data_IF_394192122328
#
_entry.id   IF_394192122328
#
_cell.length_a   1.000
_cell.length_b   1.000
_cell.length_c   1.000
_cell.angle_alpha   90.00
_cell.angle_beta   90.00
_cell.angle_gamma   90.00
#
_symmetry.space_group_name_H-M   'P 1'
#
loop_
_entity.id
_entity.type
_entity.pdbx_description
1 polymer ?
#
# COMPACT_ATOMS: atom_id res chain seq x y z
N UNK A 1 31.81 -30.03 -10.12
CA UNK A 1 31.47 -29.65 -9.10
C UNK A 1 29.81 -28.62 -9.52
N UNK A 2 28.44 -29.30 -9.19
CA UNK A 2 27.83 -28.47 -9.05
C UNK A 2 26.89 -28.64 -7.49
N UNK A 3 27.00 -27.24 -7.56
CA UNK A 3 26.11 -26.76 -6.26
C UNK A 3 24.79 -25.82 -6.78
N UNK A 4 24.18 -26.20 -6.82
CA UNK A 4 22.88 -26.04 -7.37
C UNK A 4 22.05 -24.77 -6.77
N UNK A 5 22.24 -23.45 -7.73
CA UNK A 5 21.72 -22.09 -7.47
C UNK A 5 20.39 -22.35 -7.18
N UNK A 6 19.97 -23.02 -5.69
CA UNK A 6 17.83 -23.07 -5.09
C UNK A 6 18.26 -21.56 -4.85
N UNK A 7 17.23 -20.88 -5.86
CA UNK A 7 16.71 -19.61 -5.68
C UNK A 7 15.84 -19.68 -4.34
N UNK A 8 15.86 -19.30 -3.08
CA UNK A 8 15.47 -19.71 -1.89
C UNK A 8 13.93 -19.08 -1.81
N UNK A 9 13.33 -19.94 -1.21
CA UNK A 9 11.43 -19.14 -1.17
C UNK A 9 11.09 -18.27 -1.24
N UNK A 10 11.98 -17.04 -0.09
CA UNK A 10 11.53 -15.50 -0.84
C UNK A 10 12.22 -15.22 -1.86
N UNK A 11 13.13 -15.40 -2.44
CA UNK A 11 13.00 -15.20 -3.87
C UNK A 11 12.44 -15.74 -5.26
N UNK A 12 12.02 -16.78 -4.76
CA UNK A 12 10.48 -17.35 -6.02
C UNK A 12 9.38 -16.93 -5.44
N UNK A 13 9.59 -16.15 -4.28
CA UNK A 13 8.39 -15.48 -3.45
C UNK A 13 8.14 -14.29 -4.45
N UNK A 14 9.50 -13.60 -4.52
CA UNK A 14 9.68 -12.06 -4.93
C UNK A 14 9.53 -12.07 -6.35
N UNK A 15 9.75 -13.57 -7.00
CA UNK A 15 9.26 -13.49 -8.57
C UNK A 15 7.90 -13.69 -8.86
N UNK A 16 7.04 -14.56 -7.60
CA UNK A 16 6.03 -14.31 -7.80
C UNK A 16 4.86 -13.72 -7.55
N UNK A 17 5.30 -13.00 -6.20
CA UNK A 17 4.39 -11.50 -6.29
C UNK A 17 4.86 -10.49 -6.95
N UNK A 18 5.97 -10.18 -7.66
CA UNK A 18 6.44 -9.35 -8.68
C UNK A 18 5.70 -9.93 -10.08
N UNK A 19 4.94 -11.25 -9.88
CA UNK A 19 4.28 -11.45 -11.47
C UNK A 19 3.15 -11.22 -11.89
N UNK A 20 3.26 -11.26 -13.50
CA UNK A 20 2.12 -10.12 -13.97
C UNK A 20 0.17 -10.92 -13.29
N UNK A 21 0.71 -11.96 -12.58
CA UNK A 21 -0.70 -12.90 -12.34
C UNK A 21 -0.59 -11.70 -11.03
N UNK A 22 -0.09 -11.24 -9.91
CA UNK A 22 0.05 -10.67 -9.00
C UNK A 22 -0.61 -9.07 -8.89
N UNK A 23 -0.06 -8.93 -10.17
CA UNK A 23 -0.19 -7.42 -9.88
C UNK A 23 -1.36 -6.95 -10.77
N UNK A 24 -1.34 -8.03 -11.94
CA UNK A 24 -2.75 -7.68 -13.09
C UNK A 24 -4.27 -8.09 -12.29
N UNK A 25 -4.21 -9.00 -10.86
CA UNK A 25 -5.24 -9.83 -10.62
C UNK A 25 -5.52 -9.83 -8.75
N UNK A 26 -4.35 -10.22 -8.45
CA UNK A 26 -4.72 -10.11 -7.09
C UNK A 26 -4.24 -8.94 -6.44
N UNK A 27 -3.76 -7.97 -6.83
CA UNK A 27 -3.00 -6.38 -5.77
C UNK A 27 -4.79 -5.32 -6.46
N UNK A 28 -4.95 -5.69 -7.89
CA UNK A 28 -6.43 -4.73 -7.69
C UNK A 28 -7.43 -5.38 -6.84
N UNK A 29 -7.21 -6.60 -7.06
CA UNK A 29 -8.57 -7.43 -5.60
C UNK A 29 -8.58 -7.11 -4.62
N UNK A 30 -7.52 -6.99 -3.59
CA UNK A 30 -7.17 -6.49 -2.69
C UNK A 30 -7.21 -5.41 -2.25
N UNK A 31 -6.99 -4.53 -3.18
CA UNK A 31 -7.35 -2.82 -2.99
C UNK A 31 -9.14 -2.27 -2.83
N UNK A 32 -9.71 -3.21 -3.79
CA UNK A 32 -10.86 -3.52 -3.78
C UNK A 32 -11.55 -3.99 -2.44
N UNK A 33 -11.39 -4.93 -1.88
CA UNK A 33 -11.53 -4.59 -0.99
C UNK A 33 -11.57 -3.65 0.04
N UNK A 34 -10.36 -3.42 0.39
CA UNK A 34 -9.67 -2.59 1.46
C UNK A 34 -10.76 -1.11 0.95
N UNK A 35 -11.01 -0.88 -0.42
CA UNK A 35 -11.89 0.46 -0.91
C UNK A 35 -13.17 0.49 -0.28
N UNK A 36 -13.65 -1.07 -0.99
CA UNK A 36 -15.25 -1.02 -0.48
C UNK A 36 -15.38 -1.14 1.10
N UNK A 37 -14.51 -2.04 1.73
CA UNK A 37 -14.49 -2.85 3.12
C UNK A 37 -14.24 -2.65 3.71
N UNK A 38 -12.96 -1.35 4.03
CA UNK A 38 -11.95 -1.21 4.92
C UNK A 38 -11.29 -2.31 5.51
N UNK A 39 -10.98 -3.38 5.01
CA UNK A 39 -10.57 -4.57 5.44
C UNK A 39 -10.10 -5.06 4.09
N UNK A 40 -9.03 -6.09 4.51
CA UNK A 40 -8.78 -7.22 3.57
C UNK A 40 -9.82 -8.33 3.44
N UNK A 41 -9.46 -8.91 2.03
CA UNK A 41 -10.42 -9.70 1.69
C UNK A 41 -10.01 -11.25 2.34
N UNK A 42 -11.35 -12.09 2.76
CA UNK A 42 -10.69 -13.62 3.49
C UNK A 42 -10.75 -14.05 2.29
N UNK A 43 -10.25 -15.63 2.21
CA UNK A 43 -9.66 -16.42 1.73
C UNK A 43 -10.39 -16.89 0.49
N UNK A 44 -11.74 -16.87 0.71
CA UNK A 44 -12.87 -17.54 0.18
C UNK A 44 -13.53 -16.05 -0.68
N UNK A 45 -13.24 -14.78 -0.58
CA UNK A 45 -13.71 -13.90 -1.31
C UNK A 45 -12.59 -13.36 -1.80
N UNK A 46 -11.20 -13.82 -1.56
CA UNK A 46 -10.51 -13.40 -2.59
C UNK A 46 -9.94 -14.36 -3.72
N UNK A 47 -10.42 -16.00 -3.66
CA UNK A 47 -10.67 -16.68 -4.31
C UNK A 47 -11.58 -16.20 -5.65
N UNK A 48 -12.94 -15.98 -5.26
CA UNK A 48 -14.09 -15.51 -5.66
C UNK A 48 -13.80 -14.85 -6.86
N UNK A 49 -13.19 -13.62 -6.30
CA UNK A 49 -12.93 -12.47 -6.80
C UNK A 49 -12.03 -12.59 -8.16
N UNK A 50 -10.57 -13.15 -7.59
CA UNK A 50 -9.85 -13.45 -8.59
C UNK A 50 -10.28 -14.58 -9.57
N UNK A 51 -11.15 -15.13 -9.19
CA UNK A 51 -11.55 -16.18 -10.08
C UNK A 51 -12.52 -15.62 -11.57
N UNK A 52 -13.26 -14.65 -10.83
CA UNK A 52 -14.14 -13.50 -11.61
C UNK A 52 -13.21 -12.80 -12.48
N UNK A 53 -12.31 -12.21 -12.57
CA UNK A 53 -11.18 -11.58 -12.92
C UNK A 53 -10.84 -12.42 -14.00
N UNK A 54 -9.96 -13.69 -13.82
CA UNK A 54 -9.82 -15.12 -14.71
C UNK A 54 -10.06 -15.02 -15.18
N UNK A 55 -11.99 -15.15 -15.47
CA UNK A 55 -12.60 -15.76 -16.06
C UNK A 55 -13.02 -14.83 -17.18
N UNK A 56 -12.80 -13.43 -16.92
CA UNK A 56 -13.32 -12.42 -17.53
C UNK A 56 -12.17 -11.27 -18.35
N UNK A 57 -10.67 -12.17 -18.22
CA UNK A 57 -9.26 -11.13 -17.78
C UNK A 57 -9.68 -10.04 -17.35
N UNK A 58 -8.14 -9.39 -17.11
CA UNK A 58 -7.74 -8.80 -16.42
C UNK A 58 -8.26 -7.05 -17.10
N UNK A 59 -9.35 -6.46 -17.10
CA UNK A 59 -9.23 -5.30 -18.05
C UNK A 59 -10.83 -4.37 -16.98
N UNK A 60 -10.35 -2.65 -17.30
CA UNK A 60 -11.22 -1.70 -17.05
C UNK A 60 -12.70 -2.15 -17.13
N UNK A 61 -13.62 -3.00 -18.07
CA UNK A 61 -14.83 -3.26 -17.96
C UNK A 61 -14.79 -4.47 -16.62
N UNK A 62 -14.10 -5.58 -16.96
CA UNK A 62 -14.25 -6.11 -15.59
C UNK A 62 -14.00 -5.83 -14.41
N UNK A 63 -13.32 -4.97 -14.11
CA UNK A 63 -12.61 -4.33 -12.90
C UNK A 63 -13.73 -3.46 -12.58
N UNK A 64 -14.20 -2.60 -13.54
CA UNK A 64 -15.94 -1.79 -13.11
C UNK A 64 -16.92 -2.95 -12.88
N UNK A 65 -16.98 -4.15 -13.42
CA UNK A 65 -18.01 -5.09 -13.23
C UNK A 65 -17.85 -5.64 -11.44
N UNK A 66 -16.64 -5.76 -11.28
CA UNK A 66 -16.66 -6.04 -10.25
C UNK A 66 -16.85 -5.24 -8.85
N UNK A 67 -16.30 -3.90 -9.11
CA UNK A 67 -16.59 -2.62 -8.13
C UNK A 67 -18.46 -2.68 -8.27
N UNK A 68 -18.96 -2.69 -9.73
CA UNK A 68 -20.15 -2.98 -9.12
C UNK A 68 -20.50 -3.88 -7.89
N UNK A 69 -20.09 -5.18 -8.38
CA UNK A 69 -20.89 -6.18 -7.56
C UNK A 69 -20.51 -5.67 -5.94
N UNK A 70 -19.58 -5.33 -5.74
CA UNK A 70 -19.05 -4.79 -4.57
C UNK A 70 -19.73 -3.31 -3.92
N UNK A 71 -20.11 -2.74 -4.51
CA UNK A 71 -21.12 -1.51 -4.41
C UNK A 71 -22.94 -2.03 -4.26
N UNK A 72 -22.83 -3.20 -4.54
CA UNK A 72 -24.50 -3.83 -4.64
C UNK A 72 -24.78 -4.57 -3.68
N UNK A 73 -23.16 -4.81 -2.47
CA UNK A 73 -22.92 -6.20 -1.52
C UNK A 73 -23.97 -5.46 -0.06
N UNK A 74 -23.81 -6.06 0.63
CA UNK A 74 -24.88 -5.73 1.82
C UNK A 74 -23.74 -5.02 2.75
N UNK A 75 -22.80 -5.21 2.53
CA UNK A 75 -21.58 -4.86 3.40
C UNK A 75 -21.32 -3.50 2.99
N UNK A 76 -21.45 -2.81 1.72
CA UNK A 76 -21.37 -1.67 0.67
C UNK A 76 -22.11 -0.85 1.51
N UNK A 77 -22.98 -1.61 1.07
CA UNK A 77 -24.74 -0.54 1.58
C UNK A 77 -24.73 -0.49 2.95
N UNK A 78 -24.26 -0.74 4.13
CA UNK A 78 -24.35 -0.07 5.47
C UNK A 78 -23.36 0.39 5.51
N UNK A 79 -21.88 0.84 5.24
CA UNK A 79 -20.91 1.45 4.77
C UNK A 79 -21.52 2.90 4.25
N UNK A 80 -21.94 2.89 2.96
CA UNK A 80 -22.07 3.60 2.34
C UNK A 80 -23.45 4.09 2.29
N UNK A 81 -24.29 3.20 2.76
CA UNK A 81 -25.93 3.50 2.03
C UNK A 81 -26.46 3.07 1.41
N UNK A 82 -27.64 2.85 0.61
CA UNK A 82 -28.53 1.82 -0.54
C UNK A 82 -28.43 2.45 -1.72
N UNK A 83 -28.20 4.33 -1.69
CA UNK A 83 -28.51 4.73 -2.58
C UNK A 83 -27.23 4.54 -3.92
N UNK A 84 -27.69 4.66 -5.14
CA UNK A 84 -27.06 4.30 -6.34
C UNK A 84 -25.86 5.75 -6.87
N UNK A 85 -26.52 6.79 -7.02
CA UNK A 85 -26.08 7.88 -7.17
C UNK A 85 -24.94 8.30 -6.49
N UNK A 86 -24.13 9.02 -6.75
CA UNK A 86 -22.72 9.40 -6.68
C UNK A 86 -23.30 10.90 -5.43
N UNK A 87 -23.11 11.33 -4.60
CA UNK A 87 -22.90 12.04 -3.93
C UNK A 87 -21.79 13.27 -3.29
N UNK A 88 -22.06 14.16 -2.61
CA UNK A 88 -20.42 14.71 -1.85
C UNK A 88 -20.23 14.07 -1.05
N UNK A 89 -21.11 13.66 -0.24
CA UNK A 89 -20.66 12.56 1.01
C UNK A 89 -20.33 11.54 1.05
N UNK A 90 -20.74 10.56 -0.12
CA UNK A 90 -19.85 9.52 -0.67
C UNK A 90 -18.75 9.91 -1.60
N UNK A 91 -18.47 10.70 -2.20
CA UNK A 91 -17.26 10.66 -2.79
C UNK A 91 -15.71 11.18 -1.74
N UNK A 92 -16.28 12.15 -0.52
CA UNK A 92 -15.35 12.28 0.39
C UNK A 92 -15.21 11.06 1.22
N UNK A 93 -15.93 10.33 1.78
CA UNK A 93 -16.10 9.38 2.49
C UNK A 93 -14.74 7.91 1.05
N UNK A 94 -14.84 8.11 0.16
CA UNK A 94 -14.34 7.12 -0.66
C UNK A 94 -12.45 7.57 -0.55
N UNK A 95 -12.68 9.07 -0.83
CA UNK A 95 -11.37 9.96 -0.61
C UNK A 95 -10.48 9.42 0.47
N UNK A 96 -11.41 10.04 1.61
CA UNK A 96 -10.95 9.67 3.28
C UNK A 96 -10.32 7.91 3.23
N UNK A 97 -11.29 7.03 2.84
CA UNK A 97 -11.24 5.64 2.66
C UNK A 97 -9.56 5.04 2.32
N UNK A 98 -9.98 5.50 0.75
CA UNK A 98 -8.79 4.89 -0.52
C UNK A 98 -7.43 5.43 -0.04
N UNK A 99 -7.72 6.88 0.10
CA UNK A 99 -5.98 7.90 -0.48
C UNK A 99 -6.10 8.61 0.91
N UNK A 100 -6.96 8.35 2.18
CA UNK A 100 -6.68 9.02 3.16
C UNK A 100 -6.38 10.46 3.23
N UNK A 101 -6.81 11.60 2.72
CA UNK A 101 -6.83 12.64 2.37
C UNK A 101 -8.77 13.35 2.25
N UNK A 102 -8.85 14.22 2.34
CA UNK A 102 -9.98 14.27 1.86
C UNK A 102 -10.43 15.19 0.02
N UNK A 103 -11.16 14.87 -0.13
CA UNK A 103 -11.56 15.30 -2.13
C UNK A 103 -11.65 17.05 -1.81
N UNK A 104 -10.83 17.51 -2.69
CA UNK A 104 -11.16 19.15 -3.15
C UNK A 104 -12.57 19.09 -3.68
N UNK A 105 -12.76 20.48 -3.11
CA UNK A 105 -14.36 20.70 -4.24
C UNK A 105 -13.98 20.31 -6.35
N UNK A 106 -13.11 20.15 -6.48
CA UNK A 106 -13.24 19.90 -7.89
C UNK A 106 -13.42 18.50 -8.07
N UNK A 107 -12.44 17.82 -7.43
CA UNK A 107 -12.45 16.52 -7.31
C UNK A 107 -13.90 15.68 -6.89
N UNK A 108 -14.98 16.76 -6.22
CA UNK A 108 -16.18 16.21 -5.67
C UNK A 108 -17.28 16.59 -6.84
N UNK A 109 -16.67 17.56 -7.62
CA UNK A 109 -18.32 18.47 -8.23
C UNK A 109 -17.95 17.36 -9.90
N UNK A 110 -16.46 17.14 -10.17
CA UNK A 110 -16.39 15.86 -11.05
C UNK A 110 -16.98 14.88 -11.23
N UNK A 111 -16.86 14.02 -10.09
CA UNK A 111 -18.01 13.05 -9.85
C UNK A 111 -19.27 13.22 -9.69
N UNK A 112 -19.82 14.30 -8.90
CA UNK A 112 -21.14 14.79 -8.71
C UNK A 112 -21.93 15.06 -9.79
N UNK A 113 -21.20 16.06 -11.01
CA UNK A 113 -21.65 16.62 -11.89
C UNK A 113 -21.73 15.31 -13.18
N UNK A 114 -20.75 14.23 -13.40
CA UNK A 114 -20.66 13.15 -13.92
C UNK A 114 -22.13 12.55 -13.97
N UNK A 115 -23.07 12.30 -15.28
CA UNK A 115 -24.34 12.49 -15.82
C UNK A 115 -23.75 10.85 -15.96
N UNK A 116 -24.81 9.62 -15.39
CA UNK A 116 -24.81 8.16 -14.87
C UNK A 116 -23.67 7.76 -14.17
N UNK A 117 -22.62 8.22 -13.48
CA UNK A 117 -22.02 7.64 -12.78
C UNK A 117 -22.33 6.99 -11.85
N UNK A 118 -22.45 5.87 -11.20
CA UNK A 118 -22.22 4.68 -10.00
C UNK A 118 -21.61 5.03 -9.11
N UNK A 119 -22.19 4.90 -7.79
CA UNK A 119 -20.64 4.61 -6.73
C UNK A 119 -20.20 3.52 -7.00
N UNK A 120 -20.77 2.35 -7.81
CA UNK A 120 -19.32 1.21 -8.03
C UNK A 120 -18.72 1.63 -9.06
N UNK A 121 -18.63 2.35 -10.01
CA UNK A 121 -17.92 3.54 -10.98
C UNK A 121 -17.29 4.08 -10.38
N UNK A 122 -17.50 5.29 -9.50
CA UNK A 122 -16.41 5.96 -8.71
C UNK A 122 -15.78 5.02 -7.82
N UNK A 123 -15.93 4.19 -7.40
CA UNK A 123 -14.61 3.70 -6.67
C UNK A 123 -13.93 2.68 -7.47
N UNK A 124 -14.48 2.06 -8.86
CA UNK A 124 -13.38 1.84 -9.40
C UNK A 124 -12.77 2.85 -9.64
N UNK A 125 -13.04 4.32 -10.48
CA UNK A 125 -11.63 4.97 -10.70
C UNK A 125 -11.07 5.62 -9.47
N UNK A 126 -11.54 5.96 -8.44
CA UNK A 126 -10.68 5.60 -7.29
C UNK A 126 -9.76 5.12 -7.12
N UNK A 127 -10.35 3.58 -6.55
CA UNK A 127 -8.84 2.74 -6.02
C UNK A 127 -8.31 2.19 -6.84
N UNK A 128 -8.33 2.29 -8.32
CA UNK A 128 -7.71 1.93 -9.59
C UNK A 128 -6.74 2.99 -9.83
N UNK A 129 -6.46 4.74 -9.37
CA UNK A 129 -6.19 6.02 -9.56
C UNK A 129 -4.61 5.52 -9.21
N UNK A 130 -3.35 5.96 -10.04
CA UNK A 130 -2.18 5.90 -10.16
C UNK A 130 -2.15 6.44 -8.24
N UNK A 131 -2.57 7.27 -7.72
CA UNK A 131 -2.62 7.68 -6.34
C UNK A 131 -3.04 6.66 -5.29
N UNK A 132 -3.87 5.86 -5.68
CA UNK A 132 -4.56 4.67 -4.75
C UNK A 132 -3.37 3.51 -5.18
N UNK A 133 -3.19 3.50 -5.97
CA UNK A 133 -2.03 2.28 -6.08
C UNK A 133 -1.12 2.25 -5.63
N UNK A 134 -0.40 3.60 -5.65
CA UNK A 134 0.80 4.10 -4.90
C UNK A 134 1.10 3.97 -3.31
N UNK A 135 -0.30 4.41 -2.76
CA UNK A 135 -0.84 4.68 -1.56
C UNK A 135 -0.84 3.29 -0.86
N UNK A 136 -1.49 1.94 -1.43
CA UNK A 136 -1.45 0.57 -1.31
C UNK A 136 -0.46 -0.64 -1.41
N UNK A 137 0.30 0.29 -2.48
CA UNK A 137 1.14 -1.04 -2.94
C UNK A 137 2.41 -1.82 -2.06
N UNK A 138 2.77 -0.68 -0.78
CA UNK A 138 3.48 -2.03 0.29
C UNK A 138 2.71 -2.37 0.63
N UNK A 139 1.34 -2.05 1.43
CA UNK A 139 0.38 -2.84 2.35
C UNK A 139 0.17 -3.90 1.43
N UNK A 140 -0.35 -3.67 0.22
CA UNK A 140 -0.83 -4.91 -0.87
C UNK A 140 0.21 -5.92 -1.00
N UNK A 141 1.55 -5.69 -1.56
CA UNK A 141 2.52 -6.55 -1.05
C UNK A 141 2.91 -7.30 -0.05
N UNK A 142 3.05 -6.94 1.28
CA UNK A 142 3.30 -6.99 2.71
C UNK A 142 1.82 -7.96 2.89
N UNK A 143 1.12 -7.80 2.85
CA UNK A 143 -0.36 -8.75 2.66
C UNK A 143 -0.03 -10.43 2.06
N UNK A 144 0.51 -9.89 1.11
CA UNK A 144 0.57 -11.32 -0.43
C UNK A 144 2.14 -12.41 0.25
N UNK A 145 2.93 -11.58 1.04
CA UNK A 145 4.00 -11.71 1.56
C UNK A 145 3.59 -12.81 2.62
N UNK A 146 2.77 -12.24 3.89
CA UNK A 146 2.65 -13.19 4.69
C UNK A 146 1.11 -13.56 4.40
N UNK A 147 0.17 -13.78 3.15
CA UNK A 147 -0.29 -15.04 2.87
C UNK A 147 0.75 -16.29 2.25
N UNK A 148 1.59 -16.21 1.13
CA UNK A 148 2.52 -17.02 0.97
C UNK A 148 3.05 -17.83 2.18
N UNK A 149 3.48 -17.07 3.34
CA UNK A 149 4.20 -17.70 4.24
C UNK A 149 3.28 -18.63 4.99
N UNK A 150 1.75 -18.44 5.06
CA UNK A 150 0.71 -18.77 5.57
C UNK A 150 0.49 -18.15 7.13
N UNK A 151 0.84 -16.76 7.48
CA UNK A 151 0.94 -15.85 8.24
C UNK A 151 -0.05 -14.81 8.22
N UNK A 152 -0.58 -14.69 6.93
CA UNK A 152 -1.87 -13.27 7.30
C UNK A 152 -2.86 -13.50 7.65
N UNK A 153 -3.39 -12.47 8.48
CA UNK A 153 -4.49 -11.74 8.84
C UNK A 153 -5.26 -11.67 8.26
N UNK A 154 -6.51 -12.43 7.77
CA UNK A 154 -7.88 -12.39 6.61
C UNK A 154 -8.92 -11.38 7.36
N UNK A 155 -8.69 -10.84 8.45
CA UNK A 155 -9.42 -9.66 8.84
C UNK A 155 -8.82 -8.26 9.03
N UNK A 156 -9.68 -7.18 9.43
CA UNK A 156 -9.36 -6.10 9.57
C UNK A 156 -8.68 -5.35 8.52
N UNK A 157 -8.25 -4.06 8.38
CA UNK A 157 -7.91 -3.33 7.39
C UNK A 157 -5.71 -3.90 6.55
N UNK A 158 -5.92 -3.86 5.43
CA UNK A 158 -4.67 -3.94 4.81
C UNK A 158 -3.32 -2.51 5.64
N UNK A 159 -4.19 -1.62 5.87
CA UNK A 159 -2.80 -0.76 6.83
C UNK A 159 -2.84 -1.34 8.72
N UNK A 160 -2.76 -2.25 8.53
CA UNK A 160 -2.19 -2.40 10.20
C UNK A 160 -0.97 -3.16 10.43
N UNK A 161 -0.03 -3.37 11.48
CA UNK A 161 0.72 -3.77 11.73
C UNK A 161 0.89 -5.61 11.61
N UNK A 162 0.03 -6.44 11.59
CA UNK A 162 -0.37 -7.28 11.83
C UNK A 162 -0.23 -7.91 10.14
N UNK A 163 -0.73 -6.83 9.32
CA UNK A 163 -0.73 -7.18 7.65
C UNK A 163 0.78 -7.08 7.06
N UNK A 164 1.68 -6.47 7.90
CA UNK A 164 3.26 -6.77 7.12
C UNK A 164 3.89 -5.40 7.15
N UNK A 165 3.02 -4.23 6.76
CA UNK A 165 3.30 -2.47 6.17
C UNK A 165 2.05 -2.21 6.97
N UNK A 166 2.58 -1.12 8.00
CA UNK A 166 1.31 -0.30 8.35
C UNK A 166 1.78 0.85 7.80
N UNK A 167 1.34 1.16 6.68
CA UNK A 167 0.93 2.48 5.84
C UNK A 167 -0.37 3.28 6.52
N UNK A 168 -0.50 4.60 6.80
CA UNK A 168 -1.67 5.16 7.00
C UNK A 168 -1.59 5.23 5.09
N UNK A 169 -3.34 5.46 5.07
CA UNK A 169 -3.75 6.09 3.45
C UNK A 169 -3.17 7.04 3.84
N UNK A 170 -2.65 7.63 2.31
CA UNK A 170 -2.35 9.03 2.11
C UNK A 170 -0.98 9.78 2.76
N UNK A 171 -0.39 8.53 3.56
CA UNK A 171 1.06 8.95 4.08
C UNK A 171 2.20 8.23 3.62
N UNK A 172 2.07 7.91 1.97
CA UNK A 172 3.05 7.44 1.14
C UNK A 172 4.63 8.15 1.52
N UNK A 173 5.29 7.58 2.24
CA UNK A 173 6.75 8.25 2.31
C UNK A 173 7.60 8.33 0.57
N UNK A 174 8.50 9.54 0.91
CA UNK A 174 9.14 9.92 0.27
C UNK A 174 10.90 9.30 0.18
N UNK A 175 11.00 8.75 -0.96
CA UNK A 175 12.67 8.23 -1.40
C UNK A 175 13.42 9.38 -1.57
N UNK A 176 14.96 9.40 -0.48
CA UNK A 176 15.69 10.76 -0.53
C UNK A 176 16.97 9.51 -0.43
N UNK A 177 17.70 10.45 -1.40
CA UNK A 177 18.89 9.86 -2.20
C UNK A 177 20.09 10.94 -1.15
N UNK A 178 20.52 10.05 -0.71
CA UNK A 178 22.04 10.80 0.08
C UNK A 178 23.01 11.09 -1.07
N UNK A 179 23.82 12.11 -1.00
CA UNK A 179 25.01 12.72 -1.93
C UNK A 179 26.22 12.38 -0.89
N UNK A 180 27.19 12.29 -1.50
CA UNK A 180 28.53 12.15 -0.67
C UNK A 180 28.93 13.60 0.08
N UNK A 181 28.32 14.69 0.05
CA UNK A 181 28.44 15.55 1.04
C UNK A 181 27.59 15.32 2.45
N UNK A 182 27.20 16.32 3.52
CA UNK A 182 26.52 16.61 4.70
C UNK A 182 24.95 17.02 4.09
N UNK A 183 24.21 15.54 3.86
CA UNK A 183 22.57 16.38 3.70
C UNK A 183 21.98 16.69 4.67
N UNK A 184 21.37 17.57 4.82
CA UNK A 184 19.97 17.84 5.55
C UNK A 184 19.06 17.43 4.79
N UNK A 185 18.56 16.61 5.63
CA UNK A 185 16.99 15.58 4.53
C UNK A 185 15.47 15.86 5.68
N UNK A 186 14.95 16.30 5.63
CA UNK A 186 13.47 16.41 6.29
C UNK A 186 12.39 15.44 5.58
N UNK A 187 12.23 14.35 6.37
CA UNK A 187 10.85 13.19 5.94
C UNK A 187 9.69 13.70 6.39
N UNK A 188 8.67 12.84 5.65
CA UNK A 188 7.31 12.68 5.56
C UNK A 188 7.07 12.38 6.47
N UNK A 189 5.33 12.29 6.88
CA UNK A 189 4.92 11.84 7.50
C UNK A 189 4.59 10.24 7.10
N UNK A 190 4.80 10.09 6.12
CA UNK A 190 5.13 8.22 5.26
C UNK A 190 6.49 7.30 5.50
N UNK A 191 6.27 6.57 5.16
CA UNK A 191 7.38 5.38 5.44
C UNK A 191 8.72 5.76 4.13
N UNK A 192 9.32 6.83 4.66
CA UNK A 192 10.51 7.67 3.63
C UNK A 192 11.45 6.77 3.85
N UNK A 193 12.27 6.76 2.37
CA UNK A 193 13.12 5.39 1.82
C UNK A 193 14.58 6.44 1.99
N UNK A 194 15.40 6.04 2.42
CA UNK A 194 16.88 7.04 2.57
C UNK A 194 17.75 6.12 2.01
N UNK A 195 18.44 6.52 0.56
CA UNK A 195 19.26 5.64 -0.23
C UNK A 195 20.89 6.26 0.14
N UNK A 196 21.24 5.01 0.44
CA UNK A 196 22.96 5.65 0.38
C UNK A 196 23.49 4.78 -0.08
N UNK A 197 24.47 4.87 -0.93
CA UNK A 197 25.74 3.72 -1.41
C UNK A 197 26.87 4.31 -0.64
N UNK A 198 27.09 3.09 -0.10
CA UNK A 198 28.63 2.80 0.45
C UNK A 198 29.53 2.74 -0.62
N UNK A 199 30.21 3.56 -1.11
CA UNK A 199 31.75 3.05 -1.70
C UNK A 199 31.32 2.57 -2.91
N UNK A 200 30.10 2.72 -3.58
CA UNK A 200 29.97 2.52 -5.15
C UNK A 200 29.60 1.19 -5.40
N UNK A 201 28.54 0.68 -4.66
CA UNK A 201 27.79 -0.38 -4.35
C UNK A 201 26.91 0.03 -2.94
N UNK A 202 25.68 -0.88 -3.96
CA UNK A 202 24.29 -0.57 -3.40
C UNK A 202 24.30 -1.98 -1.85
N UNK A 203 23.80 -1.45 -0.85
CA UNK A 203 23.61 -2.16 0.17
C UNK A 203 21.91 -2.96 0.39
N UNK A 204 22.09 -4.04 0.36
CA UNK A 204 21.10 -4.59 0.46
C UNK A 204 20.07 -4.38 1.93
N UNK A 205 18.85 -4.08 1.89
CA UNK A 205 17.85 -4.07 3.08
C UNK A 205 17.43 -4.91 3.95
N UNK A 206 17.66 -5.02 5.57
CA UNK A 206 17.32 -5.80 6.53
C UNK A 206 16.84 -5.50 7.68
N UNK A 207 15.46 -5.69 7.67
CA UNK A 207 14.79 -5.55 9.08
C UNK A 207 15.28 -5.78 10.47
N UNK A 208 15.49 -4.93 11.47
CA UNK A 208 15.25 -5.99 13.07
C UNK A 208 14.66 -4.44 14.12
N UNK A 209 14.32 -5.06 15.38
CA UNK A 209 13.59 -4.03 15.94
C UNK A 209 14.06 -3.36 17.30
N UNK A 210 13.34 -2.34 17.79
CA UNK A 210 13.71 -1.05 18.40
C UNK A 210 14.12 -2.17 20.25
N UNK A 211 15.94 -1.32 20.81
CA UNK A 211 16.19 -1.48 21.64
C UNK A 211 16.77 0.11 22.20
N UNK A 212 16.53 0.30 23.44
CA UNK A 212 17.40 2.01 23.85
C UNK A 212 18.64 1.68 24.42
N UNK A 213 19.85 2.88 23.66
CA UNK A 213 20.87 2.98 24.50
C UNK A 213 21.73 4.37 23.99
N UNK A 214 21.68 5.33 24.30
CA UNK A 214 23.23 6.22 23.84
C UNK A 214 24.20 5.82 24.46
N UNK A 215 25.17 5.21 23.34
CA UNK A 215 26.52 5.79 23.45
C UNK A 215 27.33 5.30 22.09
N UNK A 216 28.65 6.31 21.56
CA UNK A 216 29.82 5.94 20.89
C UNK A 216 29.84 4.65 20.24
N UNK A 217 29.33 4.29 18.94
CA UNK A 217 29.78 3.06 17.91
C UNK A 217 28.65 3.39 16.85
N UNK A 218 29.91 2.99 15.68
CA UNK A 218 29.64 2.22 14.46
C UNK A 218 28.20 2.31 13.71
N UNK A 219 28.12 2.75 12.43
CA UNK A 219 27.01 3.31 11.94
C UNK A 219 25.83 1.74 12.18
N UNK A 220 24.98 2.41 13.25
CA UNK A 220 24.06 1.04 13.53
C UNK A 220 23.10 2.02 13.59
N UNK A 221 22.25 1.74 12.20
CA UNK A 221 20.55 1.82 12.14
C UNK A 221 20.22 1.49 13.49
N UNK A 222 19.39 3.27 13.62
CA UNK A 222 18.43 3.70 14.55
C UNK A 222 16.70 3.88 13.92
N UNK A 223 15.84 2.57 14.31
CA UNK A 223 14.78 2.81 14.26
C UNK A 223 14.01 3.56 15.41
N UNK A 224 13.17 4.67 14.77
CA UNK A 224 12.22 5.35 16.08
C UNK A 224 10.84 4.97 15.33
N UNK A 225 10.21 4.06 16.85
CA UNK A 225 8.68 4.01 16.52
C UNK A 225 8.30 5.15 17.04
N UNK A 226 7.27 5.75 16.87
CA UNK A 226 6.81 7.23 17.69
C UNK A 226 6.00 7.85 16.94
N UNK A 227 4.77 7.93 17.98
CA UNK A 227 3.25 8.29 18.13
C UNK A 227 3.00 9.75 17.24
N UNK A 228 1.88 10.25 16.72
CA UNK A 228 1.63 10.69 15.84
C UNK A 228 1.81 12.73 16.19
N UNK A 229 2.50 13.20 15.35
CA UNK A 229 2.51 14.70 15.19
C UNK A 229 4.02 15.22 15.73
N UNK A 230 4.75 15.32 14.34
CA UNK A 230 5.64 16.94 14.41
C UNK A 230 7.17 16.26 13.51
N UNK A 231 7.19 16.92 12.42
CA UNK A 231 8.47 16.65 11.36
C UNK A 231 9.66 16.58 12.52
N UNK A 232 10.72 15.90 12.32
CA UNK A 232 12.01 16.39 12.56
C UNK A 232 13.09 15.93 11.89
N UNK A 233 13.82 16.72 12.57
CA UNK A 233 15.67 17.06 11.55
C UNK A 233 16.57 16.13 12.12
N UNK A 234 17.17 15.21 11.37
CA UNK A 234 18.37 14.28 12.35
C UNK A 234 19.29 15.43 11.37
N UNK A 235 20.95 15.37 11.96
CA UNK A 235 21.59 15.40 11.40
C UNK A 235 22.16 14.28 11.63
N UNK A 236 23.14 13.63 10.70
CA UNK A 236 24.06 12.76 10.77
C UNK A 236 25.76 13.11 10.22
N UNK A 237 26.70 12.79 11.70
CA UNK A 237 27.71 13.30 11.04
C UNK A 237 28.87 11.94 10.75
N UNK A 238 29.52 11.77 9.63
CA UNK A 238 30.56 10.69 9.33
C UNK A 238 32.01 11.35 9.73
N UNK A 239 31.91 10.38 11.02
CA UNK A 239 33.98 10.51 10.86
C UNK A 239 34.29 9.71 10.55
N UNK A 240 35.53 10.08 9.26
CA UNK A 240 36.40 9.32 8.85
C UNK A 240 37.66 9.16 9.88
N UNK A 241 37.57 7.91 9.81
CA UNK A 241 38.87 7.32 10.30
C UNK A 241 39.68 7.16 8.97
N UNK A 242 41.27 7.93 8.98
CA UNK A 242 42.25 7.38 8.28
C UNK A 242 42.43 6.11 8.51
#
# INVERSE_FOLDING_TARGET
MSQSGALTDAQIFSTISNSREADQIADPVIRFYQAAFGRVPDQAGLQNAENFVRALGPSAATYQNLSNMFAQSTEFTNRFGTGTAVDAAYVQALYSTILGRAASSGEVDGYVNSAGITRGSALYLVSQSQEAISVSDAAVNGFQLNAAQGTAVYTGSIYTAQNGQPNTPGNTGSTFALTTGIDTLTGTAGNDTFLGTVDGTTPASRPRPLATRSTVALVRTLSASSRPLEPRTFRLLRTLRT
#
